data_IF_463073515025
#
_entry.id   IF_463073515025
#
_cell.length_a   1.000
_cell.length_b   1.000
_cell.length_c   1.000
_cell.angle_alpha   90.00
_cell.angle_beta   90.00
_cell.angle_gamma   90.00
#
_symmetry.space_group_name_H-M   'P 1'
#
loop_
_entity.id
_entity.type
_entity.pdbx_description
1 polymer ?
2 polymer ?
3 water ?
#
# COMPACT_ATOMS: atom_id res chain seq x y z
N UNK A 1 16.05 0.06 2.67
CA UNK A 1 16.22 -0.77 3.85
C UNK A 1 14.90 -1.29 4.40
N UNK A 2 15.00 -2.33 5.23
CA UNK A 2 13.83 -3.09 5.65
C UNK A 2 12.81 -2.22 6.41
N UNK A 3 13.29 -1.26 7.19
CA UNK A 3 12.41 -0.41 7.99
C UNK A 3 12.42 1.05 7.54
N UNK A 4 12.95 1.34 6.35
CA UNK A 4 13.05 2.72 5.89
C UNK A 4 11.70 3.38 5.70
N UNK A 5 10.64 2.60 5.48
CA UNK A 5 9.31 3.16 5.36
C UNK A 5 8.85 3.82 6.65
N UNK A 6 9.47 3.50 7.78
CA UNK A 6 9.00 4.06 9.05
C UNK A 6 9.22 5.56 9.16
N UNK A 7 10.01 6.18 8.28
CA UNK A 7 10.09 7.63 8.23
C UNK A 7 9.58 8.21 6.91
N UNK A 8 8.82 7.42 6.15
CA UNK A 8 8.18 7.91 4.94
C UNK A 8 6.82 8.51 5.29
N UNK A 9 6.53 9.66 4.68
CA UNK A 9 5.28 10.36 5.00
C UNK A 9 4.06 9.61 4.48
N UNK A 10 4.21 8.76 3.45
CA UNK A 10 3.10 7.98 2.94
C UNK A 10 2.80 6.74 3.77
N UNK A 11 3.59 6.46 4.80
CA UNK A 11 3.36 5.32 5.67
C UNK A 11 2.63 5.78 6.93
N UNK A 12 1.54 5.09 7.26
CA UNK A 12 0.65 5.52 8.34
C UNK A 12 0.58 4.52 9.48
N UNK A 13 1.48 3.53 9.52
CA UNK A 13 1.53 2.53 10.58
C UNK A 13 0.12 1.98 10.79
N UNK A 14 -0.41 1.96 12.02
CA UNK A 14 -1.60 1.17 12.33
C UNK A 14 -2.91 1.90 12.05
N UNK A 15 -2.94 2.81 11.06
CA UNK A 15 -4.18 3.37 10.55
C UNK A 15 -5.13 2.26 10.11
N UNK A 16 -6.41 2.39 10.47
CA UNK A 16 -7.38 1.37 10.12
C UNK A 16 -7.85 1.51 8.67
N UNK A 17 -8.46 0.43 8.17
CA UNK A 17 -9.03 0.46 6.82
C UNK A 17 -10.03 1.59 6.67
N UNK A 18 -10.91 1.76 7.65
CA UNK A 18 -11.90 2.83 7.56
C UNK A 18 -11.23 4.20 7.58
N UNK A 19 -10.22 4.38 8.44
CA UNK A 19 -9.48 5.65 8.46
C UNK A 19 -8.79 5.89 7.13
N UNK A 20 -8.26 4.84 6.50
CA UNK A 20 -7.59 5.00 5.22
C UNK A 20 -8.57 5.41 4.14
N UNK A 21 -9.73 4.74 4.08
CA UNK A 21 -10.74 5.12 3.11
C UNK A 21 -11.20 6.55 3.34
N UNK A 22 -11.38 6.94 4.60
CA UNK A 22 -11.79 8.31 4.88
C UNK A 22 -10.81 9.32 4.27
N UNK A 23 -9.52 9.08 4.46
CA UNK A 23 -8.51 9.96 3.90
C UNK A 23 -8.57 10.00 2.38
N UNK A 24 -8.73 8.83 1.76
CA UNK A 24 -8.79 8.77 0.30
C UNK A 24 -10.06 9.38 -0.27
N UNK A 25 -11.11 9.51 0.55
CA UNK A 25 -12.38 10.07 0.09
C UNK A 25 -12.49 11.58 0.30
N UNK A 26 -11.51 12.21 0.96
CA UNK A 26 -11.63 13.64 1.23
C UNK A 26 -11.56 14.46 -0.05
N UNK A 27 -10.55 14.20 -0.87
CA UNK A 27 -10.43 14.85 -2.18
C UNK A 27 -10.07 13.74 -3.17
N UNK A 28 -11.03 12.94 -3.62
CA UNK A 28 -10.69 11.74 -4.39
C UNK A 28 -9.92 12.06 -5.66
N UNK A 29 -8.89 11.25 -5.93
CA UNK A 29 -8.05 11.45 -7.09
C UNK A 29 -7.43 10.10 -7.46
N UNK A 30 -7.62 9.66 -8.70
CA UNK A 30 -6.97 8.43 -9.13
C UNK A 30 -5.46 8.58 -9.01
N UNK A 31 -4.81 7.54 -8.48
CA UNK A 31 -3.40 7.59 -8.22
C UNK A 31 -3.03 7.92 -6.79
N UNK A 32 -4.00 8.34 -5.97
CA UNK A 32 -3.73 8.59 -4.56
C UNK A 32 -3.54 7.28 -3.82
N UNK A 33 -2.67 7.30 -2.81
CA UNK A 33 -2.37 6.08 -2.08
C UNK A 33 -1.77 6.40 -0.73
N UNK A 34 -1.88 5.42 0.16
CA UNK A 34 -1.09 5.38 1.39
C UNK A 34 -0.76 3.93 1.69
N UNK A 35 0.15 3.72 2.63
CA UNK A 35 0.53 2.39 3.08
C UNK A 35 0.26 2.33 4.57
N UNK A 36 -0.33 1.21 5.02
CA UNK A 36 -0.66 1.01 6.42
C UNK A 36 -0.24 -0.38 6.86
N UNK A 37 0.00 -0.52 8.16
CA UNK A 37 0.26 -1.81 8.76
C UNK A 37 -1.07 -2.46 9.11
N UNK A 38 -1.24 -3.70 8.68
CA UNK A 38 -2.47 -4.42 8.98
C UNK A 38 -2.39 -5.05 10.37
N UNK A 39 -3.55 -5.46 10.87
CA UNK A 39 -3.66 -6.10 12.17
C UNK A 39 -3.41 -7.61 12.10
N UNK A 40 -2.53 -8.03 11.20
CA UNK A 40 -2.10 -9.41 11.06
C UNK A 40 -0.58 -9.34 11.09
N UNK A 41 0.08 -10.42 11.49
CA UNK A 41 1.55 -10.37 11.59
C UNK A 41 2.18 -10.22 10.21
N UNK A 42 3.19 -9.35 10.14
CA UNK A 42 4.02 -9.26 8.94
C UNK A 42 3.17 -8.93 7.71
N UNK A 43 2.24 -7.98 7.86
CA UNK A 43 1.30 -7.69 6.82
C UNK A 43 1.03 -6.19 6.72
N UNK A 44 1.00 -5.71 5.49
CA UNK A 44 0.73 -4.31 5.19
C UNK A 44 -0.35 -4.25 4.11
N UNK A 45 -0.91 -3.06 3.95
CA UNK A 45 -1.85 -2.80 2.86
C UNK A 45 -1.49 -1.50 2.17
N UNK A 46 -1.56 -1.49 0.85
CA UNK A 46 -1.62 -0.26 0.06
C UNK A 46 -3.08 0.05 -0.14
N UNK A 47 -3.51 1.20 0.31
CA UNK A 47 -4.88 1.67 0.11
C UNK A 47 -4.82 2.78 -0.92
N UNK A 48 -5.61 2.69 -1.97
CA UNK A 48 -5.42 3.57 -3.11
C UNK A 48 -6.71 3.78 -3.87
N UNK A 49 -6.69 4.77 -4.76
CA UNK A 49 -7.81 5.03 -5.65
C UNK A 49 -7.35 4.78 -7.08
N UNK A 50 -8.12 3.95 -7.78
CA UNK A 50 -7.83 3.61 -9.17
C UNK A 50 -9.15 3.52 -9.91
N UNK A 51 -9.20 4.16 -11.07
CA UNK A 51 -10.39 4.11 -11.93
C UNK A 51 -11.67 4.39 -11.16
N UNK A 52 -11.61 5.40 -10.29
CA UNK A 52 -12.81 5.88 -9.62
C UNK A 52 -13.26 5.10 -8.42
N UNK A 53 -12.47 4.13 -7.95
CA UNK A 53 -12.85 3.36 -6.79
C UNK A 53 -11.66 3.24 -5.83
N UNK A 54 -12.00 2.96 -4.59
CA UNK A 54 -11.00 2.83 -3.52
C UNK A 54 -10.78 1.35 -3.26
N UNK A 55 -9.52 0.94 -3.31
CA UNK A 55 -9.16 -0.46 -3.24
C UNK A 55 -7.99 -0.64 -2.28
N UNK A 56 -7.78 -1.89 -1.89
CA UNK A 56 -6.75 -2.23 -0.93
C UNK A 56 -6.02 -3.50 -1.38
N UNK A 57 -4.69 -3.44 -1.38
CA UNK A 57 -3.84 -4.54 -1.82
C UNK A 57 -2.95 -4.98 -0.66
N UNK A 58 -2.96 -6.28 -0.36
CA UNK A 58 -2.16 -6.81 0.73
C UNK A 58 -0.71 -7.00 0.31
N UNK A 59 0.21 -6.70 1.23
CA UNK A 59 1.64 -6.91 1.06
C UNK A 59 2.12 -7.73 2.25
N UNK A 60 2.89 -8.79 1.99
CA UNK A 60 3.35 -9.67 3.05
C UNK A 60 4.85 -9.54 3.23
N UNK A 61 5.28 -9.32 4.48
CA UNK A 61 6.68 -9.28 4.83
C UNK A 61 7.10 -10.72 5.13
N UNK A 62 8.06 -11.23 4.37
CA UNK A 62 8.49 -12.63 4.42
C UNK A 62 10.00 -12.61 4.70
N UNK A 63 10.39 -12.90 5.93
CA UNK A 63 11.80 -12.80 6.26
C UNK A 63 12.29 -11.39 6.02
N UNK A 64 13.24 -11.24 5.10
CA UNK A 64 13.86 -9.93 4.84
C UNK A 64 13.21 -9.17 3.69
N UNK A 65 12.28 -9.78 2.97
CA UNK A 65 11.72 -9.19 1.76
C UNK A 65 10.22 -9.00 1.93
N UNK A 66 9.60 -8.37 0.93
CA UNK A 66 8.16 -8.19 0.89
C UNK A 66 7.64 -8.76 -0.42
N UNK A 67 6.37 -9.19 -0.40
CA UNK A 67 5.73 -9.81 -1.54
C UNK A 67 4.39 -9.14 -1.80
N UNK A 68 4.15 -8.78 -3.05
CA UNK A 68 2.84 -8.34 -3.51
C UNK A 68 2.44 -9.31 -4.60
N UNK A 69 1.43 -10.11 -4.35
CA UNK A 69 1.14 -11.19 -5.27
C UNK A 69 2.33 -12.11 -5.36
N UNK A 70 2.82 -12.31 -6.59
CA UNK A 70 3.99 -13.13 -6.84
C UNK A 70 5.27 -12.31 -6.95
N UNK A 71 5.20 -11.00 -6.75
CA UNK A 71 6.33 -10.11 -6.98
C UNK A 71 7.05 -9.82 -5.67
N UNK A 72 8.34 -10.11 -5.63
CA UNK A 72 9.16 -9.90 -4.45
C UNK A 72 10.00 -8.65 -4.58
N UNK A 73 10.17 -7.94 -3.46
CA UNK A 73 11.00 -6.74 -3.38
C UNK A 73 11.81 -6.77 -2.10
N UNK A 74 12.92 -6.03 -2.08
CA UNK A 74 13.78 -6.03 -0.90
C UNK A 74 13.08 -5.40 0.30
N UNK A 75 12.16 -4.47 0.07
CA UNK A 75 11.61 -3.69 1.16
C UNK A 75 10.36 -2.98 0.67
N UNK A 76 9.58 -2.46 1.62
CA UNK A 76 8.40 -1.68 1.24
C UNK A 76 8.78 -0.43 0.45
N UNK A 77 9.87 0.24 0.82
CA UNK A 77 10.25 1.44 0.07
C UNK A 77 10.57 1.08 -1.38
N UNK A 78 11.22 -0.06 -1.60
CA UNK A 78 11.54 -0.48 -2.96
C UNK A 78 10.27 -0.84 -3.73
N UNK A 79 9.33 -1.51 -3.06
CA UNK A 79 8.05 -1.83 -3.68
C UNK A 79 7.32 -0.57 -4.11
N UNK A 80 7.24 0.42 -3.22
CA UNK A 80 6.54 1.66 -3.55
C UNK A 80 7.22 2.39 -4.70
N UNK A 81 8.56 2.44 -4.67
CA UNK A 81 9.29 3.06 -5.77
C UNK A 81 8.97 2.41 -7.11
N UNK A 82 8.91 1.07 -7.13
CA UNK A 82 8.60 0.36 -8.37
C UNK A 82 7.21 0.71 -8.88
N UNK A 83 6.22 0.77 -7.98
CA UNK A 83 4.85 1.00 -8.42
C UNK A 83 4.54 2.47 -8.64
N UNK A 84 5.50 3.36 -8.41
CA UNK A 84 5.42 4.71 -8.94
C UNK A 84 5.78 4.72 -10.43
N UNK A 85 6.56 3.74 -10.88
CA UNK A 85 7.06 3.70 -12.24
C UNK A 85 6.28 2.73 -13.13
N UNK A 86 5.66 1.72 -12.54
CA UNK A 86 4.96 0.68 -13.28
C UNK A 86 3.61 0.42 -12.64
N UNK A 87 2.61 0.04 -13.42
CA UNK A 87 1.24 -0.03 -12.87
C UNK A 87 1.10 -1.05 -11.74
N UNK A 88 0.34 -0.66 -10.71
CA UNK A 88 0.00 -1.53 -9.59
C UNK A 88 -1.30 -2.27 -9.83
N UNK A 89 -2.29 -1.58 -10.40
CA UNK A 89 -3.62 -2.14 -10.56
C UNK A 89 -4.16 -1.59 -11.87
N UNK A 90 -4.54 -2.48 -12.78
CA UNK A 90 -4.89 -2.10 -14.14
C UNK A 90 -3.77 -1.22 -14.69
N UNK A 91 -4.06 0.02 -15.04
CA UNK A 91 -3.06 0.93 -15.56
C UNK A 91 -2.66 2.01 -14.56
N UNK A 92 -3.14 1.92 -13.32
CA UNK A 92 -2.89 2.94 -12.32
C UNK A 92 -1.53 2.73 -11.66
N UNK A 93 -0.77 3.83 -11.55
CA UNK A 93 0.47 3.90 -10.81
C UNK A 93 0.26 4.72 -9.54
N UNK A 94 1.12 4.48 -8.57
CA UNK A 94 1.11 5.29 -7.35
C UNK A 94 1.64 6.68 -7.68
N UNK A 95 0.83 7.71 -7.47
CA UNK A 95 1.21 9.04 -7.92
C UNK A 95 1.07 10.11 -6.84
N UNK A 96 0.01 10.06 -6.03
CA UNK A 96 -0.34 11.14 -5.11
C UNK A 96 -0.35 10.59 -3.69
N UNK A 97 0.78 10.62 -2.99
CA UNK A 97 0.78 10.10 -1.62
C UNK A 97 -0.09 10.93 -0.70
N UNK A 98 -0.84 10.25 0.14
CA UNK A 98 -1.55 10.89 1.24
C UNK A 98 -0.62 10.85 2.44
N UNK A 99 -0.18 12.01 2.89
CA UNK A 99 0.86 12.09 3.89
C UNK A 99 0.25 12.09 5.29
N UNK A 100 1.02 11.56 6.24
CA UNK A 100 0.64 11.63 7.64
C UNK A 100 0.58 13.10 8.06
N UNK A 101 -0.44 13.44 8.85
CA UNK A 101 -0.69 14.82 9.21
C UNK A 101 0.17 15.24 10.41
N UNK B 2 -14.45 -9.86 6.62
CA UNK B 2 -15.17 -9.54 5.40
C UNK B 2 -14.57 -8.34 4.68
N UNK B 3 -13.31 -8.03 5.00
CA UNK B 3 -12.58 -7.01 4.27
C UNK B 3 -12.30 -7.51 2.86
N UNK B 4 -12.61 -6.67 1.88
CA UNK B 4 -12.40 -7.01 0.48
C UNK B 4 -11.07 -6.45 0.01
N UNK B 5 -10.20 -7.32 -0.49
CA UNK B 5 -8.93 -6.89 -1.06
C UNK B 5 -8.85 -7.26 -2.52
N UNK B 6 -7.95 -6.61 -3.25
CA UNK B 6 -7.66 -6.97 -4.63
C UNK B 6 -7.20 -8.42 -4.61
N UNK B 7 -7.68 -9.23 -5.55
CA UNK B 7 -7.38 -10.67 -5.50
C UNK B 7 -5.89 -10.94 -5.57
N UNK B 8 -5.46 -11.96 -4.83
CA UNK B 8 -4.08 -12.42 -4.86
C UNK B 8 -3.68 -12.78 -6.29
N UNK B 9 -2.38 -13.00 -6.48
CA UNK B 9 -1.85 -13.53 -7.73
C UNK B 9 -1.85 -12.47 -8.82
#
# INVERSE_FOLDING_TARGET
>A
GSHMHESKEWYHASLTRAQAEHMLMRVPRDGAFLVRKRNEPNSYAISFRAEGKIKHCRVQQEGQTVMLGNSEFDSLVDLISYYEKHPLYRKMKLRYPINEE
>B
PSSVYVPDEWE
#
